data_IF_255567813950
#
_entry.id   IF_255567813950
#
_cell.length_a   1.000
_cell.length_b   1.000
_cell.length_c   1.000
_cell.angle_alpha   90.00
_cell.angle_beta   90.00
_cell.angle_gamma   90.00
#
_symmetry.space_group_name_H-M   'P 1'
#
loop_
_entity.id
_entity.type
_entity.pdbx_description
1 polymer ?
#
# COMPACT_ATOMS: atom_id res chain seq x y z
N UNK A 1 -13.87 2.98 -5.79
CA UNK A 1 -12.52 3.14 -6.21
C UNK A 1 -12.03 1.66 -5.16
N UNK A 2 -12.28 1.89 -3.85
CA UNK A 2 -11.63 0.67 -2.78
C UNK A 2 -12.47 -0.80 -3.53
N UNK A 3 -13.45 -1.17 -3.53
CA UNK A 3 -13.75 -2.48 -3.79
C UNK A 3 -13.49 -3.07 -5.44
N UNK A 4 -12.97 -2.06 -5.92
CA UNK A 4 -12.19 -2.37 -7.72
C UNK A 4 -10.74 -2.58 -7.37
N UNK A 5 -10.50 -1.72 -6.44
CA UNK A 5 -8.61 -2.04 -5.77
C UNK A 5 -8.52 -3.57 -5.02
N UNK A 6 -9.34 -3.76 -4.05
CA UNK A 6 -9.11 -5.03 -3.45
C UNK A 6 -9.38 -5.93 -4.10
N UNK A 7 -10.25 -6.42 -5.15
CA UNK A 7 -10.07 -7.33 -6.63
C UNK A 7 -8.85 -7.21 -7.70
N UNK A 8 -7.88 -6.22 -6.95
CA UNK A 8 -6.95 -6.16 -8.87
C UNK A 8 -7.42 -5.68 -9.79
N UNK A 9 -8.66 -5.23 -9.71
CA UNK A 9 -9.35 -4.73 -11.39
C UNK A 9 -8.38 -3.33 -11.82
N UNK A 10 -7.66 -3.21 -12.43
CA UNK A 10 -6.72 -2.12 -13.13
C UNK A 10 -7.32 -1.40 -13.55
N UNK A 11 -8.46 -2.20 -14.77
CA UNK A 11 -9.30 -1.17 -15.52
C UNK A 11 -10.36 -0.77 -15.01
N UNK A 12 -10.48 -1.46 -14.01
CA UNK A 12 -11.85 -0.35 -13.27
C UNK A 12 -11.47 0.58 -12.40
N UNK A 13 -10.13 -0.14 -11.54
CA UNK A 13 -9.31 1.76 -11.39
C UNK A 13 -9.54 2.70 -11.81
N UNK A 14 -8.70 1.93 -13.34
CA UNK A 14 -8.36 3.28 -14.32
C UNK A 14 -9.94 4.62 -14.21
N UNK A 15 -10.44 3.08 -15.01
CA UNK A 15 -11.83 3.70 -15.12
C UNK A 15 -12.39 5.08 -14.13
N UNK A 16 -12.59 4.54 -13.06
CA UNK A 16 -12.90 5.17 -12.42
C UNK A 16 -11.86 6.65 -11.53
N UNK A 17 -10.73 6.56 -12.09
CA UNK A 17 -9.67 7.52 -11.50
C UNK A 17 -9.77 8.35 -12.75
N UNK A 18 -10.38 7.94 -13.86
CA UNK A 18 -10.30 8.98 -14.89
C UNK A 18 -11.43 9.81 -15.09
N UNK A 19 -12.61 9.38 -13.64
CA UNK A 19 -14.04 10.47 -13.73
C UNK A 19 -13.95 11.11 -12.62
N UNK A 20 -12.61 11.43 -12.01
CA UNK A 20 -12.39 12.28 -11.04
C UNK A 20 -12.41 12.12 -9.83
N UNK A 21 -12.70 10.52 -9.72
CA UNK A 21 -13.11 10.06 -7.97
C UNK A 21 -11.47 10.07 -7.03
N UNK A 22 -11.78 10.56 -6.21
CA UNK A 22 -10.42 11.19 -5.54
C UNK A 22 -9.67 9.87 -5.18
N UNK A 23 -8.41 9.75 -4.86
CA UNK A 23 -7.67 8.41 -4.88
C UNK A 23 -7.55 8.08 -3.70
N UNK A 24 -7.86 8.91 -2.77
CA UNK A 24 -7.97 8.75 -1.44
C UNK A 24 -9.09 8.74 -0.78
N UNK A 25 -10.60 8.53 -1.47
CA UNK A 25 -11.96 8.18 -0.47
C UNK A 25 -11.73 7.02 -0.30
N UNK A 26 -12.33 7.19 1.25
CA UNK A 26 -12.30 6.14 1.71
C UNK A 26 -13.92 4.87 2.09
N UNK A 27 -13.31 3.95 2.32
CA UNK A 27 -14.60 3.16 2.38
C UNK A 27 -15.04 2.89 3.59
N UNK A 28 -16.26 2.16 3.87
CA UNK A 28 -16.82 2.75 5.15
C UNK A 28 -16.51 2.11 6.79
N UNK A 29 -15.11 1.55 6.34
CA UNK A 29 -14.32 1.30 7.40
C UNK A 29 -12.95 2.26 7.50
N UNK A 30 -13.10 3.61 7.01
CA UNK A 30 -12.00 4.44 7.00
C UNK A 30 -11.06 4.36 5.71
N UNK A 31 -10.74 3.46 5.66
CA UNK A 31 -9.91 2.60 4.58
C UNK A 31 -9.69 3.34 3.32
N UNK A 32 -8.48 4.00 2.84
CA UNK A 32 -8.18 4.22 1.29
C UNK A 32 -8.19 3.55 0.18
N UNK A 33 -8.27 3.42 -1.31
CA UNK A 33 -8.14 2.17 -2.09
C UNK A 33 -6.77 1.68 -2.03
N UNK A 34 -5.83 2.32 -1.70
CA UNK A 34 -4.09 2.01 -1.30
C UNK A 34 -3.88 1.07 -0.07
N UNK A 35 -4.68 1.39 0.92
CA UNK A 35 -4.28 0.31 1.96
C UNK A 35 -5.78 -1.28 1.71
N UNK A 36 -6.72 -0.74 0.38
CA UNK A 36 -7.09 -2.20 0.54
C UNK A 36 -7.25 -2.81 -0.65
N UNK A 37 -6.28 -2.08 -1.85
CA UNK A 37 -6.37 -3.04 -2.74
C UNK A 37 -5.24 -4.72 -2.45
N UNK A 38 -5.55 -4.96 -3.69
CA UNK A 38 -4.92 -6.79 -3.76
C UNK A 38 -3.46 -6.01 -3.80
N UNK A 39 -2.61 -6.42 -2.59
CA UNK A 39 -1.39 -5.80 -2.85
C UNK A 39 -0.53 -6.79 -3.68
N UNK A 40 -0.91 -7.93 -3.95
CA UNK A 40 -0.04 -8.82 -5.11
C UNK A 40 0.17 -7.75 -6.31
N UNK A 41 -0.62 -7.22 -6.76
CA UNK A 41 -1.29 -6.22 -8.02
C UNK A 41 0.08 -4.86 -8.32
N UNK A 42 1.30 -4.97 -8.37
CA UNK A 42 2.39 -3.68 -8.27
C UNK A 42 1.58 -2.34 -9.31
N UNK A 43 0.66 -3.49 -10.15
CA UNK A 43 -0.12 -1.86 -11.07
C UNK A 43 -1.18 -1.65 -10.85
N UNK A 44 -1.52 -1.95 -9.47
CA UNK A 44 -2.74 -1.41 -9.12
C UNK A 44 -2.34 0.13 -8.18
N UNK A 45 -1.62 -0.45 -7.50
CA UNK A 45 -0.28 0.26 -6.59
C UNK A 45 -0.01 1.44 -6.99
N UNK A 46 0.53 1.08 -8.08
CA UNK A 46 1.49 2.44 -9.28
C UNK A 46 0.25 3.58 -9.74
N UNK A 47 -0.86 2.61 -10.44
CA UNK A 47 -1.87 4.05 -10.62
C UNK A 47 -2.02 4.27 -9.75
N UNK A 48 -3.09 3.94 -8.73
CA UNK A 48 -3.14 4.98 -7.81
C UNK A 48 -2.30 6.04 -6.91
N UNK A 49 -0.92 5.85 -6.75
CA UNK A 49 0.73 6.72 -6.46
C UNK A 49 -0.13 7.51 -7.48
N UNK A 50 0.13 7.45 -8.71
CA UNK A 50 0.82 8.38 -10.02
C UNK A 50 -0.78 9.12 -9.46
N UNK A 51 -2.00 8.51 -9.56
CA UNK A 51 -3.22 9.92 -9.04
C UNK A 51 -3.21 10.73 -8.14
N UNK A 52 -2.63 10.33 -6.97
CA UNK A 52 -1.70 11.07 -5.77
C UNK A 52 -2.48 10.35 -4.69
N UNK A 53 -2.70 8.93 -4.58
CA UNK A 53 -3.09 8.47 -3.14
C UNK A 53 -1.68 8.41 -2.20
N UNK A 54 -1.86 9.17 -0.95
CA UNK A 54 -1.43 9.03 -0.04
C UNK A 54 -1.05 7.72 0.40
N UNK A 55 0.83 7.31 0.14
CA UNK A 55 1.60 5.73 0.53
C UNK A 55 1.35 5.87 2.22
N UNK A 56 1.44 7.00 2.59
CA UNK A 56 1.80 7.25 3.96
C UNK A 56 0.44 7.18 4.91
N UNK A 57 -0.81 6.81 4.59
CA UNK A 57 -1.74 7.20 5.71
C UNK A 57 -2.24 6.00 6.27
N UNK A 58 -1.81 5.91 7.47
CA UNK A 58 -2.20 4.98 8.14
C UNK A 58 -3.72 4.06 8.66
N UNK A 59 -3.78 3.14 8.88
CA UNK A 59 -4.90 2.28 8.73
C UNK A 59 -5.59 2.62 9.89
N UNK A 60 -6.67 3.00 10.26
CA UNK A 60 -7.40 3.63 11.19
C UNK A 60 -7.51 2.77 12.10
N UNK A 61 -7.38 1.11 12.28
CA UNK A 61 -7.65 0.40 12.99
C UNK A 61 -6.44 -0.34 13.91
N UNK A 62 -5.10 -0.48 12.59
CA UNK A 62 -3.83 -1.07 13.37
C UNK A 62 -3.18 -0.14 13.38
N UNK A 63 -3.08 1.11 13.02
CA UNK A 63 -1.71 2.19 12.32
C UNK A 63 -0.79 1.71 11.16
N UNK A 64 -1.19 0.45 10.88
CA UNK A 64 -0.02 -0.20 10.07
C UNK A 64 0.05 0.93 8.55
N UNK A 65 0.79 1.36 8.23
CA UNK A 65 1.39 1.55 6.63
C UNK A 65 1.06 1.03 5.49
N UNK A 66 0.53 1.28 4.89
CA UNK A 66 1.03 0.32 3.14
C UNK A 66 2.10 -0.79 3.12
N UNK A 67 2.86 0.39 3.36
CA UNK A 67 4.77 -0.40 3.66
C UNK A 67 4.65 -0.87 4.29
N UNK A 68 4.11 -1.53 5.59
CA UNK A 68 4.41 -2.45 6.55
C UNK A 68 3.19 -3.50 6.31
N UNK A 69 2.48 -3.60 5.60
CA UNK A 69 0.99 -4.56 4.56
C UNK A 69 1.95 -5.37 3.62
N UNK A 70 2.63 -4.72 2.68
CA UNK A 70 3.51 -5.07 1.42
C UNK A 70 4.54 -5.93 2.20
N UNK A 71 5.31 -5.21 3.33
CA UNK A 71 6.70 -5.70 3.59
C UNK A 71 6.19 -7.17 4.42
N UNK A 72 5.37 -6.99 5.24
CA UNK A 72 4.78 -8.46 5.78
C UNK A 72 4.44 -9.46 5.09
N UNK A 73 3.38 -9.46 3.53
CA UNK A 73 3.28 -10.68 2.43
C UNK A 73 4.33 -11.02 1.98
N UNK A 74 5.54 -9.96 1.89
CA UNK A 74 6.23 -10.02 0.90
C UNK A 74 6.42 -9.68 -0.29
N UNK A 75 5.25 -8.61 -0.79
CA UNK A 75 5.33 -8.43 -2.29
C UNK A 75 6.34 -7.45 -2.20
N UNK A 76 7.57 -8.01 -2.71
CA UNK A 76 8.88 -6.93 -2.68
C UNK A 76 8.77 -5.48 -4.15
N UNK A 77 7.94 -5.92 -5.08
CA UNK A 77 7.45 -4.76 -5.95
C UNK A 77 6.29 -3.95 -5.60
N UNK A 78 5.84 -3.99 -4.98
CA UNK A 78 4.64 -3.27 -4.63
C UNK A 78 5.06 -2.26 -3.37
N UNK A 79 5.59 -3.20 -2.36
CA UNK A 79 6.43 -2.05 -1.40
C UNK A 79 7.59 -1.22 -2.17
N UNK A 80 8.48 -1.74 -3.68
CA UNK A 80 8.85 -0.68 -4.24
C UNK A 80 8.68 0.80 -5.02
N UNK A 81 7.05 0.06 -5.57
CA UNK A 81 6.35 1.11 -6.11
C UNK A 81 5.48 2.13 -5.18
N UNK A 82 5.50 1.61 -3.37
CA UNK A 82 4.94 2.64 -2.93
C UNK A 82 6.93 2.86 -2.27
N UNK A 83 7.50 2.96 -2.38
CA UNK A 83 8.96 3.67 -1.85
C UNK A 83 8.87 4.74 -2.54
N UNK A 84 9.06 4.17 -4.16
CA UNK A 84 9.29 5.44 -5.17
C UNK A 84 8.51 6.14 -5.61
N UNK A 85 7.15 6.03 -4.45
CA UNK A 85 6.30 7.05 -4.76
C UNK A 85 6.55 7.80 -3.43
N UNK A 86 7.38 7.52 -2.22
CA UNK A 86 7.30 8.57 -1.30
C UNK A 86 6.83 8.04 -0.39
N UNK A 87 6.71 6.02 -0.36
CA UNK A 87 6.44 5.93 1.57
C UNK A 87 7.34 5.73 2.39
N UNK A 88 7.24 5.91 3.51
CA UNK A 88 8.00 6.43 4.54
C UNK A 88 8.35 5.19 5.18
N UNK A 89 9.68 4.15 4.98
CA UNK A 89 10.05 2.75 5.04
C UNK A 89 10.68 3.43 6.93
N UNK A 90 10.67 4.32 7.65
CA UNK A 90 10.95 4.52 8.76
C UNK A 90 10.18 5.04 10.04
N UNK A 91 8.33 5.09 9.47
CA UNK A 91 7.74 5.37 10.36
C UNK A 91 7.14 3.76 11.22
N UNK A 92 6.86 3.96 12.79
CA UNK A 92 6.15 2.91 12.92
C UNK A 92 4.94 2.71 12.83
N UNK A 93 4.55 1.40 12.78
CA UNK A 93 3.01 1.14 12.74
C UNK A 93 2.06 1.72 14.41
N UNK A 94 1.02 1.37 14.64
CA UNK A 94 0.34 1.34 15.84
C UNK A 94 0.97 0.38 17.23
N UNK A 95 1.47 -0.01 16.62
CA UNK A 95 2.73 -1.01 17.89
C UNK A 95 3.72 -0.65 17.66
N UNK A 96 4.23 -0.10 17.28
CA UNK A 96 6.09 0.18 17.20
C UNK A 96 6.64 0.04 16.40
N UNK A 97 6.42 -0.73 15.45
CA UNK A 97 7.11 -1.53 14.22
C UNK A 97 7.34 -1.07 13.22
N UNK A 98 9.02 -0.79 12.49
CA UNK A 98 8.99 -0.59 11.10
C UNK A 98 8.68 -1.79 10.29
N UNK A 99 8.66 -1.35 8.80
CA UNK A 99 8.14 -2.39 7.72
C UNK A 99 9.49 -3.34 8.22
N UNK A 100 10.48 -3.17 8.54
CA UNK A 100 12.02 -4.40 8.71
C UNK A 100 11.28 -5.17 9.12
N UNK A 101 10.72 -5.02 10.49
CA UNK A 101 10.12 -5.62 11.79
C UNK A 101 9.13 -6.49 11.65
N UNK A 102 8.43 -6.62 10.53
CA UNK A 102 7.29 -7.30 9.64
C UNK A 102 7.47 -7.82 8.83
N UNK A 103 9.14 -7.70 7.88
CA UNK A 103 9.45 -8.45 6.41
C UNK A 103 9.02 -9.85 6.38
N UNK A 104 8.61 -10.10 5.42
CA UNK A 104 8.42 -11.77 5.25
C UNK A 104 9.54 -12.20 4.74
N UNK A 105 10.24 -13.37 5.25
CA UNK A 105 11.49 -14.15 5.60
C UNK A 105 12.43 -13.34 6.58
N UNK A 106 12.10 -12.51 7.63
CA UNK A 106 13.00 -11.52 8.51
C UNK A 106 13.77 -10.85 7.41
N UNK A 107 14.78 -10.42 8.84
CA UNK A 107 15.85 -9.10 7.89
C UNK A 107 16.76 -9.81 7.03
N UNK A 108 16.60 -11.07 6.13
CA UNK A 108 17.57 -11.75 5.53
C UNK A 108 16.85 -11.80 3.76
N UNK A 109 15.40 -12.00 4.30
CA UNK A 109 14.80 -12.22 3.09
C UNK A 109 14.95 -10.83 1.91
N UNK A 110 14.16 -11.34 0.66
CA UNK A 110 14.26 -10.02 -0.44
C UNK A 110 13.52 -8.99 0.34
N UNK A 111 12.15 -8.87 0.73
CA UNK A 111 12.08 -7.29 1.39
C UNK A 111 12.58 -7.07 2.71
N UNK A 112 13.33 -7.83 3.52
CA UNK A 112 14.14 -7.25 4.36
C UNK A 112 15.35 -6.61 4.09
N UNK A 113 15.86 -7.36 2.83
CA UNK A 113 17.68 -6.59 2.34
C UNK A 113 17.25 -5.18 1.21
N UNK A 114 15.90 -5.46 1.37
CA UNK A 114 15.23 -4.43 0.15
C UNK A 114 15.17 -2.94 1.66
N UNK A 115 14.67 -3.23 2.67
CA UNK A 115 14.74 -2.52 3.62
C UNK A 115 15.83 -2.17 4.83
N UNK A 116 16.76 -2.33 4.67
CA UNK A 116 18.33 -2.48 5.26
C UNK A 116 18.80 -1.35 4.36
#
# INVERSE_FOLDING_TARGET
>A
LCSAAARGDHEEVRKLLDADVDPNGTNSLGRTPLQVMMLGSPRVAELLLRRGADPNRPDPRTGCLPAHDAARAGFLETLAALHRAGARLDLPDGRGRLPLDVAAGGPHGAVGRYLR
#
